data_IF_855045329064
#
_entry.id   IF_855045329064
#
_cell.length_a   1.000
_cell.length_b   1.000
_cell.length_c   1.000
_cell.angle_alpha   90.00
_cell.angle_beta   90.00
_cell.angle_gamma   90.00
#
_symmetry.space_group_name_H-M   'P 1'
#
loop_
_entity.id
_entity.type
_entity.pdbx_description
1 polymer ?
#
# COMPACT_ATOMS: atom_id res chain seq x y z
N UNK A 1 14.19 -3.64 16.77
CA UNK A 1 15.08 -4.12 15.69
C UNK A 1 15.82 -2.89 15.44
N UNK A 2 17.37 -2.72 14.54
CA UNK A 2 17.19 -1.80 13.77
C UNK A 2 15.90 -1.41 12.77
N UNK A 3 15.11 0.09 12.45
CA UNK A 3 14.21 0.26 11.61
C UNK A 3 14.68 -0.10 10.51
N UNK A 4 13.72 -0.31 9.85
CA UNK A 4 14.21 -1.47 8.48
C UNK A 4 14.84 -0.30 7.55
N UNK A 5 16.15 -1.08 7.24
CA UNK A 5 16.56 0.38 6.60
C UNK A 5 16.05 -0.21 5.31
N UNK A 6 15.37 0.87 4.77
CA UNK A 6 14.81 1.06 3.55
C UNK A 6 14.76 0.07 2.80
N UNK A 7 14.27 -1.27 2.44
CA UNK A 7 13.64 -2.23 1.58
C UNK A 7 13.86 -0.78 0.41
N UNK A 8 14.59 -0.53 -0.80
CA UNK A 8 14.47 0.25 -1.94
C UNK A 8 12.94 0.16 -2.10
N UNK A 9 12.33 1.13 -2.07
CA UNK A 9 10.79 1.18 -2.36
C UNK A 9 10.68 0.77 -4.09
N UNK A 10 11.98 0.52 -4.61
CA UNK A 10 12.20 -0.24 -5.88
C UNK A 10 11.71 -1.72 -5.45
N UNK A 11 12.21 -2.25 -4.95
CA UNK A 11 12.32 -3.90 -4.32
C UNK A 11 10.74 -3.98 -4.02
N UNK A 12 10.58 -2.97 -3.09
CA UNK A 12 8.94 -3.59 -2.69
C UNK A 12 8.18 -3.46 -4.08
N UNK A 13 8.45 -2.34 -4.35
CA UNK A 13 7.40 -2.04 -5.78
C UNK A 13 7.90 -3.40 -6.64
N UNK A 14 8.81 -3.98 -6.92
CA UNK A 14 9.00 -4.84 -7.46
C UNK A 14 8.60 -6.86 -7.06
N UNK A 15 8.47 -6.66 -5.51
CA UNK A 15 7.89 -7.62 -5.15
C UNK A 15 5.96 -7.44 -5.03
N UNK A 16 5.72 -6.42 -4.84
CA UNK A 16 4.12 -6.25 -4.83
C UNK A 16 3.35 -6.68 -6.55
N UNK A 17 4.58 -5.89 -7.41
CA UNK A 17 4.45 -6.68 -8.67
C UNK A 17 4.19 -8.09 -8.77
N UNK A 18 4.87 -8.71 -8.73
CA UNK A 18 5.27 -9.92 -9.11
C UNK A 18 4.32 -10.47 -7.93
N UNK A 19 3.87 -10.09 -7.17
CA UNK A 19 2.61 -10.98 -6.07
C UNK A 19 1.14 -10.66 -7.03
N UNK A 20 1.26 -9.61 -7.48
CA UNK A 20 -0.12 -9.18 -8.29
C UNK A 20 -0.07 -9.91 -9.93
N UNK A 21 0.91 -10.50 -10.47
CA UNK A 21 1.39 -11.17 -11.50
C UNK A 21 0.85 -12.52 -10.95
N UNK A 22 1.26 -13.00 -10.11
CA UNK A 22 1.00 -14.26 -9.84
C UNK A 22 -0.44 -14.39 -9.09
N UNK A 23 -1.25 -13.86 -8.95
CA UNK A 23 -2.45 -13.38 -8.15
C UNK A 23 -3.54 -13.19 -9.60
N UNK A 24 -3.29 -12.39 -10.18
CA UNK A 24 -4.21 -11.81 -11.15
C UNK A 24 -3.77 -12.44 -12.74
N UNK A 25 -2.71 -13.21 -12.81
CA UNK A 25 -2.45 -13.94 -14.54
C UNK A 25 -2.17 -13.00 -15.34
N UNK A 26 -3.30 -12.41 -16.38
CA UNK A 26 -3.10 -12.04 -17.82
C UNK A 26 -3.86 -10.73 -17.71
N UNK A 27 -4.73 -10.85 -16.38
CA UNK A 27 -5.33 -9.10 -16.61
C UNK A 27 -4.47 -8.08 -16.07
N UNK A 28 -4.36 -7.29 -16.80
CA UNK A 28 -2.83 -6.16 -16.70
C UNK A 28 -3.59 -5.29 -15.90
N UNK A 29 -5.12 -5.07 -16.39
CA UNK A 29 -5.86 -3.78 -15.32
C UNK A 29 -6.13 -4.02 -14.30
N UNK A 30 -6.10 -5.47 -13.90
CA UNK A 30 -6.14 -5.92 -12.40
C UNK A 30 -5.18 -6.19 -11.80
N UNK A 31 -3.79 -6.46 -12.44
CA UNK A 31 -2.61 -6.51 -11.63
C UNK A 31 -1.91 -5.23 -11.25
N UNK A 32 -2.34 -3.97 -12.62
CA UNK A 32 -1.95 -2.80 -11.93
C UNK A 32 -2.53 -2.06 -10.80
N UNK A 33 -3.95 -2.30 -10.62
CA UNK A 33 -5.23 -1.36 -9.44
C UNK A 33 -4.56 -2.42 -8.40
N UNK A 34 -4.15 -3.54 -8.43
CA UNK A 34 -3.79 -4.18 -7.08
C UNK A 34 -2.27 -3.79 -6.66
N UNK A 35 -1.84 -3.80 -7.36
CA UNK A 35 -0.02 -3.08 -6.92
C UNK A 35 -0.04 -1.40 -6.78
N UNK A 36 -0.93 -1.04 -7.39
CA UNK A 36 -1.13 0.30 -7.17
C UNK A 36 -1.27 0.32 -5.90
N UNK A 37 -2.56 0.42 -5.39
CA UNK A 37 -3.35 0.22 -4.03
C UNK A 37 -2.47 -0.45 -3.09
N UNK A 38 -1.77 -1.96 -3.05
CA UNK A 38 -1.39 -2.49 -2.31
C UNK A 38 0.27 -1.44 -1.95
N UNK A 39 0.84 -1.18 -2.88
CA UNK A 39 2.34 -0.51 -2.63
C UNK A 39 2.25 1.20 -2.02
N UNK A 40 0.76 1.90 -2.27
CA UNK A 40 0.28 2.83 -1.59
C UNK A 40 0.43 2.54 0.13
N UNK A 41 -0.50 1.98 0.12
CA UNK A 41 -1.15 1.14 1.25
C UNK A 41 0.45 1.15 2.44
N UNK A 42 1.10 0.23 1.32
CA UNK A 42 2.26 -0.12 2.24
C UNK A 42 3.00 1.08 2.42
N UNK A 43 3.34 2.17 1.99
CA UNK A 43 4.32 3.27 1.60
C UNK A 43 3.62 4.36 2.74
N UNK A 44 2.08 3.92 3.04
CA UNK A 44 1.13 4.72 4.09
C UNK A 44 1.48 3.81 5.25
N UNK A 45 1.84 2.53 5.73
CA UNK A 45 2.17 2.05 6.89
C UNK A 45 3.48 2.43 7.11
N UNK A 46 4.45 2.58 6.48
CA UNK A 46 5.64 3.39 7.19
C UNK A 46 5.39 4.42 7.29
N UNK A 47 5.25 5.34 7.18
CA UNK A 47 4.69 6.42 7.28
C UNK A 47 3.99 6.57 8.78
N UNK A 48 3.12 5.62 8.76
CA UNK A 48 2.24 5.60 10.05
C UNK A 48 3.42 4.85 10.80
N UNK A 49 3.95 3.92 10.80
CA UNK A 49 4.71 3.25 11.61
C UNK A 49 6.09 3.96 12.50
N UNK A 50 5.76 5.14 11.59
CA UNK A 50 7.54 5.91 12.16
C UNK A 50 6.30 6.95 12.81
N UNK A 51 5.16 7.72 12.29
CA UNK A 51 4.35 8.36 13.34
C UNK A 51 4.16 8.41 14.51
N UNK A 52 3.95 6.57 14.81
CA UNK A 52 3.60 5.77 15.68
C UNK A 52 4.88 5.37 16.62
N UNK A 53 5.64 5.46 16.37
CA UNK A 53 6.93 5.00 16.52
C UNK A 53 7.12 2.64 16.71
N UNK A 54 6.53 2.54 15.89
CA UNK A 54 6.14 1.26 15.69
C UNK A 54 7.77 0.55 15.34
N UNK A 55 8.16 -0.90 16.23
CA UNK A 55 8.92 -1.57 15.54
C UNK A 55 8.30 -2.22 13.77
N UNK A 56 7.24 -1.78 12.98
CA UNK A 56 6.85 -2.48 12.28
C UNK A 56 6.82 -1.74 10.55
N UNK A 57 6.32 -2.33 9.94
CA UNK A 57 6.89 -1.39 8.36
C UNK A 57 5.51 -2.02 7.24
N UNK A 58 5.35 -1.22 6.60
CA UNK A 58 4.85 -1.62 5.15
C UNK A 58 2.99 -1.97 5.84
N UNK A 59 2.49 -2.81 5.12
CA UNK A 59 1.61 -3.39 5.22
C UNK A 59 0.94 -4.28 7.26
N UNK A 60 2.20 -4.19 7.28
CA UNK A 60 2.51 -4.78 8.69
C UNK A 60 1.67 -4.11 9.60
N UNK A 61 2.03 -2.79 9.53
CA UNK A 61 2.11 -1.67 9.93
C UNK A 61 0.29 -0.86 10.30
N UNK A 62 -0.08 -1.43 8.72
CA UNK A 62 -1.69 -1.54 8.81
C UNK A 62 -2.87 -1.92 9.39
N UNK A 63 -2.05 -3.57 9.09
CA UNK A 63 -3.08 -4.58 9.72
C UNK A 63 -3.17 -4.35 11.56
N UNK A 64 -1.65 -4.47 12.13
CA UNK A 64 -1.88 -3.64 13.37
C UNK A 64 -2.52 -2.61 13.95
N UNK A 65 -2.68 -1.07 13.31
CA UNK A 65 -3.23 -0.15 13.18
C UNK A 65 -5.12 -0.82 12.96
N UNK A 66 -5.14 -1.64 12.04
CA UNK A 66 -6.69 -2.09 12.26
C UNK A 66 -6.73 -2.59 13.39
N UNK A 67 -6.08 -3.75 14.02
CA UNK A 67 -6.24 -4.59 14.86
C UNK A 67 -6.68 -3.41 16.14
N UNK A 68 -5.48 -2.33 16.52
CA UNK A 68 -5.63 -1.42 17.41
C UNK A 68 -6.93 -0.45 17.62
N UNK A 69 -7.38 -0.05 16.27
CA UNK A 69 -8.33 0.33 16.11
C UNK A 69 -9.96 -0.32 16.25
N UNK A 70 -10.25 -1.12 15.49
CA UNK A 70 -11.45 -2.04 15.33
C UNK A 70 -11.42 -3.60 16.16
N UNK A 71 -10.09 -4.03 16.84
CA UNK A 71 -10.00 -5.36 17.60
C UNK A 71 -10.37 -6.45 16.48
N UNK A 72 -10.46 -5.87 15.04
CA UNK A 72 -10.53 -7.10 14.62
C UNK A 72 -9.63 -8.31 14.60
N UNK A 73 -10.10 -9.87 14.14
CA UNK A 73 -9.29 -11.12 13.76
C UNK A 73 -7.90 -10.60 12.85
N UNK A 74 -6.86 -11.06 13.02
CA UNK A 74 -5.52 -10.84 11.77
C UNK A 74 -6.38 -11.82 10.80
N UNK A 75 -7.05 -12.90 10.67
CA UNK A 75 -7.36 -13.45 9.61
C UNK A 75 -8.59 -12.69 8.49
N UNK A 76 -9.69 -12.17 9.60
CA UNK A 76 -9.96 -10.76 9.11
C UNK A 76 -9.72 -9.77 7.78
N UNK A 77 -8.60 -9.09 8.38
CA UNK A 77 -7.99 -8.14 8.24
C UNK A 77 -7.07 -8.97 7.21
N UNK A 78 -6.50 -9.58 6.78
CA UNK A 78 -5.63 -10.43 5.83
C UNK A 78 -6.70 -10.75 4.53
N UNK A 79 -8.10 -11.26 4.98
CA UNK A 79 -9.06 -11.40 3.19
C UNK A 79 -9.25 -9.88 2.99
N UNK A 80 -9.08 -8.87 3.50
CA UNK A 80 -9.61 -7.49 3.42
C UNK A 80 -9.05 -6.62 2.30
N UNK A 81 -9.25 -6.50 1.11
CA UNK A 81 -9.08 -5.66 0.12
C UNK A 81 -8.13 -4.54 0.52
N UNK A 82 -7.33 -4.31 -0.32
CA UNK A 82 -5.84 -3.02 0.04
C UNK A 82 -6.85 -1.57 0.53
N UNK A 83 -7.94 -1.47 -0.52
CA UNK A 83 -9.18 -0.77 -0.53
C UNK A 83 -9.48 -0.55 0.70
N UNK A 84 -10.04 -1.88 1.13
CA UNK A 84 -10.60 -1.58 2.53
C UNK A 84 -10.35 -1.53 3.71
N UNK A 85 -8.73 -1.80 3.49
CA UNK A 85 -7.75 -1.62 4.72
C UNK A 85 -7.76 -0.21 4.45
N UNK A 86 -7.55 0.71 3.67
CA UNK A 86 -7.42 2.10 3.71
C UNK A 86 -8.65 2.81 4.09
N UNK A 87 -9.84 2.74 3.81
CA UNK A 87 -11.14 3.19 4.28
C UNK A 87 -11.45 2.78 5.30
N UNK A 88 -11.07 2.05 6.12
CA UNK A 88 -10.95 1.66 7.36
C UNK A 88 -9.78 2.41 8.27
N UNK A 89 -8.96 2.92 7.91
CA UNK A 89 -8.14 3.99 8.31
C UNK A 89 -7.57 5.39 7.84
N UNK A 90 -8.59 5.46 7.12
CA UNK A 90 -8.90 6.87 6.00
C UNK A 90 -8.73 8.02 6.58
N UNK A 91 -8.85 8.16 7.95
CA UNK A 91 -8.71 9.73 9.09
C UNK A 91 -7.13 9.53 9.44
N UNK A 92 -7.06 8.46 9.99
CA UNK A 92 -5.43 8.21 10.40
C UNK A 92 -4.50 8.02 9.37
N UNK A 93 -4.96 7.80 8.03
CA UNK A 93 -3.85 7.82 7.14
C UNK A 93 -3.50 9.41 6.36
N UNK A 94 -4.81 9.85 6.23
CA UNK A 94 -5.21 11.23 5.37
C UNK A 94 -4.39 12.65 5.94
N UNK A 95 -3.65 12.57 7.04
CA UNK A 95 -2.40 13.36 7.29
C UNK A 95 -1.02 12.82 7.20
N UNK A 96 -0.86 11.75 6.99
CA UNK A 96 0.68 11.20 6.51
C UNK A 96 0.68 11.50 4.99
N UNK A 97 2.15 11.93 4.81
CA UNK A 97 3.24 12.11 4.34
C UNK A 97 3.46 10.47 3.45
N UNK A 98 3.59 10.19 2.68
CA UNK A 98 4.34 9.16 2.30
C UNK A 98 5.87 9.98 2.10
N UNK A 99 6.98 8.79 2.34
CA UNK A 99 8.01 9.24 2.71
C UNK A 99 8.67 9.19 1.03
N UNK A 100 9.35 10.15 1.12
CA UNK A 100 10.16 10.82 -0.35
C UNK A 100 10.39 9.50 -1.36
N UNK A 101 10.99 8.51 -0.75
CA UNK A 101 11.71 7.61 -1.58
C UNK A 101 10.65 6.80 -2.01
N UNK A 102 9.43 6.84 -1.55
CA UNK A 102 7.78 6.18 -1.82
C UNK A 102 7.66 6.50 -3.13
N UNK A 103 7.32 7.89 -3.05
CA UNK A 103 7.13 8.88 -3.72
C UNK A 103 7.71 8.57 -5.58
N UNK A 104 8.78 8.68 -5.26
CA UNK A 104 10.10 8.39 -6.24
C UNK A 104 9.98 6.93 -7.05
N UNK A 105 10.13 5.82 -6.06
CA UNK A 105 9.69 4.48 -6.81
C UNK A 105 8.34 4.44 -7.66
N UNK A 106 7.36 5.35 -6.89
CA UNK A 106 6.22 5.24 -7.75
C UNK A 106 6.30 5.68 -8.80
N UNK A 107 6.54 7.15 -8.72
CA UNK A 107 7.41 8.21 -9.80
C UNK A 107 8.04 7.30 -11.47
N UNK A 108 8.84 6.58 -10.58
CA UNK A 108 10.12 5.81 -11.60
C UNK A 108 9.52 4.81 -12.53
N UNK A 109 8.70 3.97 -11.31
CA UNK A 109 8.01 2.77 -12.22
C UNK A 109 6.44 3.45 -12.61
N UNK A 110 6.27 4.34 -12.65
CA UNK A 110 4.80 4.87 -13.29
C UNK A 110 5.09 5.89 -14.19
N UNK A 111 5.89 6.34 -14.18
CA UNK A 111 6.81 7.47 -15.55
C UNK A 111 7.56 6.57 -16.65
N UNK A 112 7.66 5.11 -16.42
CA UNK A 112 7.72 4.27 -17.38
C UNK A 112 6.11 4.07 -18.77
N UNK A 113 4.95 3.95 -17.70
CA UNK A 113 4.17 3.62 -18.16
C UNK A 113 3.11 4.80 -18.29
N UNK A 114 2.63 6.01 -17.39
CA UNK A 114 1.60 7.09 -17.75
C UNK A 114 2.20 8.37 -17.41
N UNK A 115 1.39 9.31 -17.46
CA UNK A 115 1.24 10.62 -17.85
C UNK A 115 1.62 11.13 -16.33
N UNK A 116 2.58 11.92 -15.75
CA UNK A 116 3.29 12.39 -14.85
C UNK A 116 2.59 12.81 -13.92
N UNK A 117 0.92 13.10 -13.93
CA UNK A 117 0.50 14.13 -13.03
C UNK A 117 -0.48 13.16 -11.72
N UNK A 118 -0.55 11.99 -11.86
CA UNK A 118 -1.67 11.42 -10.77
C UNK A 118 -0.52 11.15 -9.39
N UNK A 119 -2.09 12.04 -8.43
CA UNK A 119 -1.38 11.89 -7.06
C UNK A 119 -1.47 10.32 -6.23
N UNK A 120 -0.04 9.75 -5.10
CA UNK A 120 -0.61 8.57 -4.83
C UNK A 120 -2.37 8.87 -4.35
N UNK A 121 -2.07 9.55 -3.63
CA UNK A 121 -4.10 10.16 -3.34
C UNK A 121 -5.37 9.72 -4.25
N UNK A 122 -5.07 9.90 -5.66
CA UNK A 122 -5.98 9.67 -6.59
C UNK A 122 -6.03 8.25 -6.81
N UNK A 123 -5.00 6.95 -6.39
CA UNK A 123 -5.05 5.55 -6.56
C UNK A 123 -6.71 5.31 -6.07
N UNK A 124 -6.91 6.05 -4.70
CA UNK A 124 -7.83 5.51 -3.81
C UNK A 124 -9.30 6.51 -4.92
N UNK A 125 -9.24 7.46 -5.56
CA UNK A 125 -10.71 8.25 -6.47
C UNK A 125 -10.59 7.21 -7.79
N UNK A 126 -9.65 7.23 -8.09
CA UNK A 126 -9.65 6.06 -9.84
C UNK A 126 -10.17 4.76 -9.68
N UNK A 127 -9.92 4.24 -8.94
CA UNK A 127 -10.44 2.81 -8.70
C UNK A 127 -11.42 2.35 -7.64
N UNK A 128 -12.94 2.84 -7.74
CA UNK A 128 -13.98 2.72 -7.11
C UNK A 128 -13.60 1.22 -6.14
N UNK A 129 -13.78 0.08 -7.23
CA UNK A 129 -13.46 -1.35 -6.26
C UNK A 129 -12.57 -1.61 -5.95
N UNK A 130 -12.16 -2.52 -5.22
CA UNK A 130 -10.94 -3.25 -4.87
C UNK A 130 -11.23 -4.87 -5.25
N UNK A 131 -9.97 -4.87 -5.58
CA UNK A 131 -10.09 -6.51 -6.64
C UNK A 131 -9.99 -7.16 -5.34
N UNK A 132 -10.66 -8.51 -4.78
CA UNK A 132 -10.40 -9.36 -3.83
C UNK A 132 -8.97 -9.88 -3.49
N UNK A 133 -8.61 -9.87 -2.21
CA UNK A 133 -7.08 -10.57 -2.15
C UNK A 133 -8.13 -11.72 -2.05
N UNK A 134 -7.20 -13.31 -2.55
CA UNK A 134 -7.28 -14.09 -1.69
C UNK A 134 -7.25 -14.26 0.15
#
# INVERSE_FOLDING_TARGET
MKPREVQSYDALAEEIWKSAQALLGFNFVAQRQWYEQTFCLAALGDSLAVARNWDLSGLEAIEYALILRHSWFPDQIRQMTPRDKWLSLHEELAGLEMAYGAKQAWRDREATELDANDSPEDVWRVYLRGYPVP
#
